data_IF_362655095599
#
_entry.id   IF_362655095599
#
_cell.length_a   1.000
_cell.length_b   1.000
_cell.length_c   1.000
_cell.angle_alpha   90.00
_cell.angle_beta   90.00
_cell.angle_gamma   90.00
#
_symmetry.space_group_name_H-M   'P 1'
#
loop_
_entity.id
_entity.type
_entity.pdbx_description
1 polymer ?
#
# COMPACT_ATOMS: atom_id res chain seq x y z
N UNK A 1 -16.67 -32.65 -66.61
CA UNK A 1 -16.49 -33.94 -66.27
C UNK A 1 -15.99 -34.09 -65.04
N UNK A 2 -16.62 -35.41 -65.01
CA UNK A 2 -16.91 -36.08 -63.77
C UNK A 2 -15.52 -36.51 -62.96
N UNK A 3 -15.65 -36.34 -61.56
CA UNK A 3 -15.07 -37.29 -61.08
C UNK A 3 -14.94 -38.08 -59.60
N UNK A 4 -15.96 -38.96 -59.38
CA UNK A 4 -15.92 -39.94 -58.36
C UNK A 4 -14.28 -40.47 -57.80
N UNK A 5 -14.14 -40.68 -56.42
CA UNK A 5 -15.07 -41.58 -55.88
C UNK A 5 -14.75 -41.89 -54.60
N UNK A 6 -14.58 -42.35 -53.35
CA UNK A 6 -14.68 -43.11 -52.31
C UNK A 6 -15.80 -43.32 -51.25
N UNK A 7 -16.08 -44.09 -50.92
CA UNK A 7 -17.21 -44.58 -49.81
C UNK A 7 -16.02 -45.18 -48.50
N UNK A 8 -16.63 -44.69 -46.96
CA UNK A 8 -16.23 -45.77 -46.03
C UNK A 8 -17.42 -45.57 -45.47
N UNK A 9 -17.42 -47.03 -44.60
CA UNK A 9 -19.06 -47.73 -44.07
C UNK A 9 -19.66 -47.25 -43.16
N UNK A 10 -20.78 -46.48 -42.81
CA UNK A 10 -21.66 -47.15 -41.69
C UNK A 10 -22.03 -48.35 -41.34
N UNK A 11 -21.38 -48.41 -40.09
CA UNK A 11 -22.46 -49.56 -39.26
C UNK A 11 -23.36 -49.30 -37.70
N UNK A 12 -24.10 -49.55 -37.80
CA UNK A 12 -25.18 -49.88 -36.80
C UNK A 12 -24.99 -49.82 -35.62
N UNK A 13 -25.23 -49.60 -34.30
CA UNK A 13 -26.29 -50.06 -33.25
C UNK A 13 -27.08 -49.54 -32.22
N UNK A 14 -28.37 -50.06 -32.39
CA UNK A 14 -29.06 -49.22 -31.60
C UNK A 14 -29.22 -49.33 -29.84
N UNK A 15 -30.16 -48.57 -29.00
CA UNK A 15 -30.91 -49.13 -27.89
C UNK A 15 -30.91 -48.34 -27.14
N UNK A 16 -32.38 -47.85 -26.11
CA UNK A 16 -32.97 -47.47 -25.56
C UNK A 16 -32.39 -46.61 -24.09
N UNK A 17 -33.46 -45.82 -23.73
CA UNK A 17 -34.15 -44.88 -22.66
C UNK A 17 -33.34 -44.80 -21.71
N UNK A 18 -34.16 -43.90 -20.76
CA UNK A 18 -34.83 -43.75 -19.71
C UNK A 18 -33.55 -43.65 -18.36
N UNK A 19 -33.68 -42.10 -17.64
CA UNK A 19 -33.14 -42.01 -16.44
C UNK A 19 -32.73 -40.42 -15.92
N UNK A 20 -34.23 -39.96 -15.35
CA UNK A 20 -33.70 -38.56 -14.27
C UNK A 20 -33.20 -38.86 -13.15
N UNK A 21 -32.81 -37.37 -12.38
CA UNK A 21 -32.74 -38.01 -11.12
C UNK A 21 -31.18 -37.96 -11.00
N UNK A 22 -30.12 -37.45 -9.71
CA UNK A 22 -30.61 -36.56 -8.85
C UNK A 22 -29.30 -36.36 -7.73
N UNK A 23 -29.16 -34.85 -7.26
CA UNK A 23 -28.29 -34.74 -6.25
C UNK A 23 -28.76 -35.54 -4.65
N UNK A 24 -27.39 -36.08 -4.09
CA UNK A 24 -26.98 -36.64 -3.15
C UNK A 24 -25.37 -36.65 -2.68
N UNK A 25 -25.26 -35.72 -1.84
CA UNK A 25 -24.22 -35.87 -0.95
C UNK A 25 -22.40 -36.26 -1.03
N UNK A 26 -22.00 -35.30 -0.05
CA UNK A 26 -21.16 -35.44 0.88
C UNK A 26 -19.90 -36.23 1.28
N UNK A 27 -18.79 -35.45 1.17
CA UNK A 27 -17.41 -35.99 1.76
C UNK A 27 -17.19 -37.55 3.01
N UNK A 28 -16.26 -38.09 2.46
CA UNK A 28 -15.08 -37.82 3.42
C UNK A 28 -13.72 -38.92 3.21
N UNK A 29 -13.21 -38.79 2.54
CA UNK A 29 -11.81 -38.97 3.85
C UNK A 29 -10.44 -38.89 3.48
N UNK A 30 -9.97 -38.15 4.12
CA UNK A 30 -8.17 -38.34 4.22
C UNK A 30 -7.05 -37.89 3.07
N UNK A 31 -5.96 -37.15 3.13
CA UNK A 31 -4.88 -36.80 2.94
C UNK A 31 -4.02 -37.27 2.14
N UNK A 32 -3.38 -36.72 1.38
CA UNK A 32 -2.14 -37.14 0.64
C UNK A 32 -1.65 -35.46 0.51
N UNK A 33 -0.21 -35.15 1.23
CA UNK A 33 0.35 -33.91 1.21
C UNK A 33 0.94 -33.79 -0.40
N UNK A 34 0.74 -32.99 -0.92
CA UNK A 34 1.57 -32.39 -1.87
C UNK A 34 0.91 -30.53 -1.67
N UNK A 35 2.46 -29.59 -1.03
CA UNK A 35 2.17 -28.45 -0.51
C UNK A 35 2.36 -27.97 -2.26
N UNK A 36 0.73 -27.61 -3.07
CA UNK A 36 0.83 -26.28 -3.34
C UNK A 36 1.30 -25.34 -2.98
N UNK A 37 2.30 -24.61 -4.02
CA UNK A 37 2.65 -23.24 -3.31
C UNK A 37 1.45 -22.16 -3.96
N UNK A 38 0.56 -21.85 -2.87
CA UNK A 38 -0.39 -21.13 -3.00
C UNK A 38 -0.16 -19.45 -3.47
N UNK A 39 0.36 -19.21 -5.33
CA UNK A 39 0.23 -17.68 -5.69
C UNK A 39 -1.23 -17.79 -5.90
N UNK A 40 -1.64 -16.81 -4.68
CA UNK A 40 -2.82 -16.26 -4.74
C UNK A 40 -2.88 -15.06 -5.96
N UNK A 41 -3.38 -15.55 -7.17
CA UNK A 41 -3.32 -14.13 -8.15
C UNK A 41 -4.92 -14.04 -7.55
N UNK A 42 -5.03 -12.89 -7.05
CA UNK A 42 -6.78 -12.47 -6.74
C UNK A 42 -6.87 -11.30 -7.71
N UNK A 43 -8.36 -11.98 -8.15
CA UNK A 43 -8.89 -10.91 -8.91
C UNK A 43 -9.05 -9.81 -8.39
N UNK A 44 -8.50 -8.43 -8.60
CA UNK A 44 -9.41 -7.23 -8.02
C UNK A 44 -10.35 -6.98 -7.78
N UNK A 45 -10.69 -6.63 -6.67
CA UNK A 45 -12.32 -6.15 -6.53
C UNK A 45 -12.55 -4.77 -6.95
N UNK A 46 -13.39 -3.69 -6.11
CA UNK A 46 -14.32 -2.66 -6.38
C UNK A 46 -13.26 -1.78 -6.26
N UNK A 47 -13.29 -0.49 -7.19
CA UNK A 47 -12.23 0.18 -6.70
C UNK A 47 -12.19 1.34 -5.66
N UNK A 48 -11.55 0.88 -4.18
CA UNK A 48 -11.24 1.65 -3.53
C UNK A 48 -10.78 3.46 -3.44
N UNK A 49 -9.38 3.12 -3.99
CA UNK A 49 -9.00 4.78 -4.23
C UNK A 49 -9.19 4.74 -5.80
N UNK A 50 -9.08 6.18 -6.20
CA UNK A 50 -8.53 6.79 -7.33
C UNK A 50 -7.97 8.22 -7.30
N UNK A 51 -6.81 8.42 -7.80
CA UNK A 51 -6.37 10.00 -8.09
C UNK A 51 -5.64 10.01 -8.83
N UNK A 52 -5.49 11.14 -9.61
CA UNK A 52 -4.88 11.82 -10.62
C UNK A 52 -4.20 12.77 -9.93
N UNK A 53 -2.56 12.69 -10.23
CA UNK A 53 -1.76 13.73 -10.41
C UNK A 53 -0.94 13.86 -11.61
N UNK A 54 -0.91 15.81 -11.53
CA UNK A 54 0.25 16.39 -12.62
C UNK A 54 1.16 17.11 -12.21
N UNK A 55 2.54 16.52 -12.65
CA UNK A 55 3.93 17.29 -12.11
C UNK A 55 4.48 17.50 -13.52
N UNK A 56 4.73 18.89 -14.26
CA UNK A 56 5.07 19.11 -15.59
C UNK A 56 4.12 18.83 -16.41
N UNK A 57 5.01 17.26 -17.42
CA UNK A 57 4.17 17.38 -18.66
C UNK A 57 3.60 15.74 -18.53
N UNK A 58 3.50 15.16 -16.97
CA UNK A 58 3.85 13.75 -16.74
C UNK A 58 1.82 14.31 -15.79
N UNK A 59 1.39 13.09 -16.01
CA UNK A 59 0.18 12.95 -15.72
C UNK A 59 0.63 11.02 -14.44
N UNK A 60 0.06 11.16 -13.05
CA UNK A 60 0.02 9.74 -12.57
C UNK A 60 -0.81 9.64 -11.90
N UNK A 61 -1.55 8.34 -12.50
CA UNK A 61 -2.71 7.66 -12.10
C UNK A 61 -2.51 6.77 -11.33
N UNK A 62 -3.03 7.14 -9.86
CA UNK A 62 -3.00 6.05 -9.15
C UNK A 62 -4.70 5.49 -8.71
N UNK A 63 -4.62 3.58 -8.39
CA UNK A 63 -5.78 3.51 -8.40
C UNK A 63 -5.62 2.11 -7.10
N UNK A 64 -6.62 1.97 -6.55
CA UNK A 64 -6.17 0.86 -5.44
C UNK A 64 -7.46 0.18 -5.78
N UNK A 65 -7.45 -1.11 -5.77
CA UNK A 65 -8.89 -2.08 -5.81
C UNK A 65 -8.90 -2.76 -4.87
N UNK A 66 -9.77 -3.38 -4.05
CA UNK A 66 -9.87 -4.05 -2.32
C UNK A 66 -9.15 -5.54 -2.96
N UNK A 67 -8.54 -6.13 -2.44
CA UNK A 67 -8.49 -7.41 -2.04
C UNK A 67 -8.78 -8.09 -0.62
N UNK A 68 -8.83 -8.95 -0.22
CA UNK A 68 -9.13 -9.99 0.93
C UNK A 68 -8.59 -9.52 2.17
N UNK A 69 -7.10 -8.87 2.06
CA UNK A 69 -6.16 -8.48 2.80
C UNK A 69 -5.31 -7.28 2.62
N UNK A 70 -6.05 -6.52 1.99
CA UNK A 70 -5.14 -5.36 1.58
C UNK A 70 -6.06 -4.93 0.31
N UNK A 71 -5.52 -4.14 -0.55
CA UNK A 71 -5.43 -3.60 -1.89
C UNK A 71 -4.45 -3.62 -2.50
N UNK A 72 -4.72 -3.78 -4.12
CA UNK A 72 -3.88 -4.00 -5.10
C UNK A 72 -3.68 -2.63 -5.51
N UNK A 73 -2.71 -2.14 -5.32
CA UNK A 73 -2.11 -0.65 -5.96
C UNK A 73 -1.66 -0.61 -7.82
N UNK A 74 -2.00 0.00 -8.00
CA UNK A 74 -1.96 0.45 -9.19
C UNK A 74 -1.25 1.84 -10.02
N UNK A 75 0.02 1.82 -10.27
CA UNK A 75 0.18 3.49 -11.10
C UNK A 75 0.77 3.37 -11.98
N UNK A 76 0.02 4.52 -12.94
CA UNK A 76 -0.21 4.71 -14.61
C UNK A 76 0.73 5.73 -14.66
N UNK A 77 1.50 6.06 -15.49
CA UNK A 77 2.27 7.24 -15.80
C UNK A 77 2.12 7.46 -17.54
N UNK A 78 1.90 8.71 -17.52
CA UNK A 78 1.37 8.84 -18.92
C UNK A 78 1.82 10.31 -19.52
N UNK A 79 2.09 10.50 -20.25
CA UNK A 79 2.03 11.97 -21.08
C UNK A 79 1.74 12.24 -22.18
N UNK A 80 0.87 13.32 -22.29
CA UNK A 80 -0.55 13.21 -22.72
C UNK A 80 -0.98 11.38 -22.63
N UNK A 81 -1.69 11.00 -23.88
CA UNK A 81 -2.12 9.81 -23.62
C UNK A 81 -1.69 8.45 -23.87
N UNK A 82 -0.20 9.02 -24.01
CA UNK A 82 0.61 7.64 -24.24
C UNK A 82 1.47 7.18 -22.89
N UNK A 83 1.34 5.46 -22.36
CA UNK A 83 1.58 5.32 -21.53
C UNK A 83 3.42 5.80 -21.11
N UNK A 84 3.95 6.26 -20.54
CA UNK A 84 5.73 6.59 -20.58
C UNK A 84 6.63 5.31 -19.88
N UNK A 85 5.91 4.40 -18.76
CA UNK A 85 6.64 3.13 -18.18
C UNK A 85 5.50 2.24 -18.20
N UNK A 86 6.00 1.25 -17.75
CA UNK A 86 5.46 -0.10 -17.15
C UNK A 86 4.26 0.41 -16.38
N UNK A 87 3.00 0.00 -15.77
CA UNK A 87 2.16 0.44 -14.97
C UNK A 87 2.84 -0.48 -13.70
N UNK A 88 3.12 0.23 -12.54
CA UNK A 88 3.23 -0.46 -10.82
C UNK A 88 2.35 -0.86 -10.46
N UNK A 89 2.54 -1.99 -10.36
CA UNK A 89 1.35 -2.82 -9.89
C UNK A 89 1.71 -3.88 -8.74
N UNK A 90 1.46 -3.37 -7.08
CA UNK A 90 1.56 -3.97 -5.86
C UNK A 90 0.56 -4.28 -4.79
N UNK A 91 0.90 -5.08 -3.88
CA UNK A 91 -0.30 -5.83 -3.18
C UNK A 91 0.26 -4.91 -1.71
N UNK A 92 -0.60 -3.76 -1.53
CA UNK A 92 -0.20 -3.13 -0.23
C UNK A 92 -0.90 -3.80 0.98
N UNK A 93 -0.68 -3.10 1.71
CA UNK A 93 -1.47 -3.66 3.24
C UNK A 93 -2.45 -2.77 3.81
N UNK A 94 -3.10 -2.68 4.22
CA UNK A 94 -4.51 -2.23 4.85
C UNK A 94 -5.18 -1.04 4.25
N UNK A 95 -5.65 -0.07 3.64
CA UNK A 95 -6.31 0.61 3.07
C UNK A 95 -5.35 2.11 2.40
N UNK A 96 -5.34 2.11 0.86
CA UNK A 96 -5.00 3.53 0.41
C UNK A 96 -5.69 4.59 0.98
N UNK A 97 -5.07 5.81 1.36
CA UNK A 97 -5.65 6.95 2.06
C UNK A 97 -5.74 7.97 1.34
N UNK A 98 -4.64 8.54 0.60
CA UNK A 98 -3.95 9.60 0.50
C UNK A 98 -2.78 9.19 -1.08
N UNK A 99 -2.55 10.16 -1.80
CA UNK A 99 -1.07 9.89 -2.77
C UNK A 99 -1.39 11.45 -3.38
N UNK A 100 0.03 11.92 -3.11
CA UNK A 100 0.74 12.83 -3.01
C UNK A 100 2.12 12.87 -4.28
N UNK A 101 2.15 14.10 -4.46
CA UNK A 101 3.63 14.58 -5.92
C UNK A 101 4.60 15.47 -4.47
N UNK A 102 5.62 15.38 -4.37
CA UNK A 102 6.66 15.79 -3.42
C UNK A 102 8.16 16.49 -4.46
N UNK A 103 9.05 16.75 -3.59
CA UNK A 103 10.39 16.28 -4.18
C UNK A 103 11.25 17.30 -3.14
N UNK A 104 11.47 16.05 -2.06
CA UNK A 104 12.15 16.32 -0.80
C UNK A 104 12.98 16.56 -0.94
N UNK A 105 13.70 15.82 -1.66
CA UNK A 105 15.58 16.18 -1.79
C UNK A 105 15.47 17.30 -2.45
N UNK A 106 14.71 17.91 -3.72
CA UNK A 106 14.84 19.67 -3.93
C UNK A 106 15.57 19.24 -5.72
N UNK A 107 15.53 17.77 -6.34
CA UNK A 107 16.80 18.02 -7.33
C UNK A 107 15.65 17.83 -8.50
N UNK A 108 14.35 18.50 -8.61
CA UNK A 108 13.51 18.59 -9.58
C UNK A 108 12.76 17.86 -10.44
N UNK A 109 13.38 15.92 -9.63
CA UNK A 109 12.44 14.99 -9.89
C UNK A 109 11.52 14.73 -9.42
N UNK A 110 9.97 14.74 -10.24
CA UNK A 110 8.46 14.08 -9.55
C UNK A 110 8.95 12.75 -8.67
N UNK A 111 8.53 13.10 -7.20
CA UNK A 111 8.33 12.10 -6.33
C UNK A 111 7.13 11.71 -5.76
N UNK A 112 6.45 10.64 -6.26
CA UNK A 112 5.04 10.42 -5.69
C UNK A 112 5.36 9.31 -4.34
N UNK A 113 4.70 9.63 -3.23
CA UNK A 113 4.02 9.37 -2.12
C UNK A 113 2.76 9.01 -1.89
N UNK A 114 2.17 7.31 -2.22
CA UNK A 114 1.38 6.74 -1.70
C UNK A 114 0.84 6.78 -0.35
N UNK A 115 -0.14 7.05 0.52
CA UNK A 115 -0.21 6.80 1.64
C UNK A 115 -1.63 5.41 2.25
N UNK A 116 -1.14 4.55 2.99
CA UNK A 116 -2.04 3.47 3.45
C UNK A 116 -2.26 3.80 5.06
N UNK A 117 -3.38 3.51 5.28
CA UNK A 117 -3.67 2.97 6.94
C UNK A 117 -4.10 1.88 7.52
N UNK A 118 -4.34 1.06 8.08
CA UNK A 118 -4.99 -0.07 8.79
C UNK A 118 -3.95 -1.39 8.45
N UNK A 119 -2.65 -0.86 8.02
CA UNK A 119 -1.79 -1.98 7.82
C UNK A 119 -1.29 -3.18 8.72
N UNK A 120 -0.63 -4.05 8.95
CA UNK A 120 -0.40 -4.91 10.00
C UNK A 120 -0.30 -4.31 11.37
N UNK A 121 -0.98 -4.47 12.33
CA UNK A 121 -0.94 -3.99 13.66
C UNK A 121 -1.69 -2.39 13.61
N UNK A 122 -3.08 -2.40 12.37
CA UNK A 122 -3.24 -1.26 12.54
C UNK A 122 -2.31 0.36 12.41
N UNK A 123 -0.77 -0.29 11.45
CA UNK A 123 0.19 0.80 11.28
C UNK A 123 -0.68 1.06 10.03
N UNK A 124 -0.06 2.78 9.98
CA UNK A 124 0.17 3.45 8.54
C UNK A 124 1.41 3.49 7.33
N UNK A 125 1.18 2.86 6.25
CA UNK A 125 2.03 2.83 5.53
C UNK A 125 3.01 3.48 4.71
N UNK A 126 3.46 3.58 3.51
CA UNK A 126 4.05 4.73 2.22
C UNK A 126 4.59 3.88 1.78
N UNK A 127 4.52 3.93 0.58
CA UNK A 127 4.65 3.70 -0.76
C UNK A 127 5.22 4.89 -2.00
N UNK A 128 6.91 5.19 -1.89
CA UNK A 128 7.30 6.47 -2.38
C UNK A 128 8.11 5.34 -3.71
N UNK A 129 8.03 6.80 -4.69
CA UNK A 129 8.71 6.59 -5.72
C UNK A 129 9.25 7.62 -6.43
N UNK A 130 10.94 7.67 -6.51
CA UNK A 130 11.16 9.01 -7.47
C UNK A 130 11.24 8.65 -9.02
N UNK A 131 10.38 9.55 -9.69
CA UNK A 131 10.18 9.19 -11.21
C UNK A 131 11.81 10.15 -11.75
N UNK A 132 12.65 9.35 -12.16
CA UNK A 132 13.72 9.57 -13.34
C UNK A 132 13.77 9.10 -14.44
N UNK A 133 14.09 9.84 -16.01
CA UNK A 133 14.34 9.02 -16.97
C UNK A 133 13.52 8.44 -17.62
N UNK A 134 12.24 8.52 -17.34
CA UNK A 134 11.41 7.88 -17.59
C UNK A 134 10.98 6.39 -17.02
N UNK A 135 11.77 6.08 -16.07
CA UNK A 135 11.56 5.34 -15.00
C UNK A 135 10.98 5.85 -12.96
N UNK A 136 10.43 4.34 -12.71
CA UNK A 136 10.35 4.89 -11.38
C UNK A 136 11.68 4.06 -10.41
N UNK A 137 12.12 4.60 -9.50
CA UNK A 137 12.92 4.19 -8.77
C UNK A 137 12.38 4.26 -7.02
N UNK A 138 12.43 3.41 -6.55
CA UNK A 138 11.64 3.37 -5.24
C UNK A 138 12.51 4.06 -4.23
N UNK A 139 11.65 5.22 -3.30
CA UNK A 139 12.38 5.49 -2.59
C UNK A 139 12.35 4.44 -1.04
N UNK A 140 13.53 4.42 -0.40
CA UNK A 140 13.56 3.58 0.60
C UNK A 140 12.27 3.39 1.71
N UNK A 141 12.24 2.15 2.43
CA UNK A 141 11.35 2.64 3.32
C UNK A 141 11.44 3.78 4.31
N UNK A 142 10.98 3.92 5.29
CA UNK A 142 10.49 4.84 6.59
C UNK A 142 11.76 3.93 7.25
N UNK A 143 12.83 4.51 8.04
CA UNK A 143 13.41 3.91 8.99
C UNK A 143 12.54 3.66 10.40
N UNK A 144 12.85 2.53 10.86
CA UNK A 144 12.50 2.55 12.20
C UNK A 144 12.74 3.40 13.47
N UNK A 145 11.98 3.80 14.04
CA UNK A 145 11.62 4.85 15.17
C UNK A 145 12.86 4.34 16.19
N UNK A 146 13.85 5.40 16.37
CA UNK A 146 14.83 5.27 17.68
C UNK A 146 13.76 5.20 19.15
N UNK A 147 14.76 4.40 19.86
CA UNK A 147 14.14 4.12 20.90
C UNK A 147 13.47 5.20 22.32
N UNK A 148 13.95 6.62 22.06
CA UNK A 148 13.27 7.98 22.48
C UNK A 148 12.02 8.28 21.67
N UNK A 149 11.81 7.41 20.26
CA UNK A 149 10.64 8.00 19.52
C UNK A 149 9.74 6.65 19.99
N UNK A 150 10.51 5.47 20.20
CA UNK A 150 9.39 4.28 20.51
C UNK A 150 8.57 4.31 21.66
N UNK A 151 8.78 5.34 22.31
CA UNK A 151 8.46 4.97 23.96
C UNK A 151 6.99 5.25 23.67
N UNK A 152 5.86 4.79 24.04
CA UNK A 152 4.75 4.49 23.99
C UNK A 152 3.77 4.60 22.89
N UNK A 153 4.67 3.91 21.60
CA UNK A 153 4.34 3.74 20.37
C UNK A 153 3.36 2.55 20.46
N UNK A 154 2.33 2.48 19.75
CA UNK A 154 1.61 1.76 19.33
C UNK A 154 1.27 1.04 17.92
N UNK A 155 1.78 1.99 16.42
CA UNK A 155 1.13 2.33 15.26
C UNK A 155 0.21 3.60 15.26
N UNK A 156 -0.66 3.38 14.39
CA UNK A 156 -1.79 4.53 14.33
C UNK A 156 -1.27 5.58 13.26
N UNK A 157 -0.20 5.46 12.56
CA UNK A 157 1.00 6.32 12.01
C UNK A 157 -0.03 6.81 10.53
N UNK A 158 -0.25 8.19 11.11
CA UNK A 158 -0.10 9.41 9.75
C UNK A 158 0.33 9.85 9.34
N UNK A 159 0.61 9.79 7.24
CA UNK A 159 1.84 9.95 7.02
C UNK A 159 1.02 11.45 5.95
N UNK A 160 1.88 12.63 6.18
CA UNK A 160 1.50 14.08 5.07
C UNK A 160 3.10 14.31 4.85
N UNK A 161 2.96 14.85 3.21
CA UNK A 161 3.86 15.81 2.56
C UNK A 161 3.60 17.54 3.76
N UNK A 162 4.94 18.05 4.63
CA UNK A 162 4.84 19.24 4.81
C UNK A 162 5.82 20.04 3.90
N UNK A 163 5.61 20.81 2.99
CA UNK A 163 6.84 21.65 2.42
C UNK A 163 7.91 20.13 1.69
N UNK A 164 9.11 20.14 1.99
CA UNK A 164 10.00 19.43 1.23
C UNK A 164 10.33 18.20 2.19
N UNK A 165 9.41 17.88 3.77
CA UNK A 165 9.06 16.63 4.57
C UNK A 165 7.82 15.78 4.08
N UNK A 166 8.40 14.04 4.31
CA UNK A 166 7.51 13.55 4.52
C UNK A 166 7.26 13.71 6.46
N UNK A 167 6.29 14.09 7.04
CA UNK A 167 5.67 13.66 8.29
C UNK A 167 4.98 12.42 8.99
N UNK A 168 5.60 12.10 9.77
CA UNK A 168 4.89 11.24 10.66
C UNK A 168 4.12 11.40 11.72
N UNK A 169 3.23 11.23 12.15
CA UNK A 169 2.40 11.42 13.32
C UNK A 169 1.64 10.61 13.76
N UNK A 170 2.30 9.69 15.31
CA UNK A 170 1.31 8.94 16.36
C UNK A 170 0.88 9.10 17.32
N UNK A 171 0.02 8.46 18.18
CA UNK A 171 -0.42 8.44 19.32
C UNK A 171 0.45 8.25 20.13
N UNK A 172 0.76 8.54 21.51
CA UNK A 172 1.51 8.82 22.61
C UNK A 172 0.32 7.43 23.35
N UNK A 173 1.00 6.38 24.29
CA UNK A 173 0.32 5.90 24.99
C UNK A 173 1.02 5.30 26.63
N UNK A 174 0.16 5.56 27.10
CA UNK A 174 1.20 4.72 28.55
C UNK A 174 2.12 4.14 29.33
N UNK A 175 1.98 3.14 27.67
CA UNK A 175 2.81 1.77 28.22
C UNK A 175 2.66 1.38 26.72
N UNK A 176 3.11 -0.35 26.36
CA UNK A 176 3.38 -0.75 25.10
C UNK A 176 2.66 -2.16 25.19
N UNK A 177 2.23 -2.14 26.83
CA UNK A 177 1.22 -3.83 27.21
C UNK A 177 -0.24 -3.58 26.34
N UNK A 178 -1.19 -4.42 26.54
CA UNK A 178 -2.65 -4.26 26.16
C UNK A 178 -3.24 -3.54 26.69
N UNK A 179 -2.84 -3.04 28.42
CA UNK A 179 -3.86 -2.40 29.36
C UNK A 179 -3.39 -0.82 28.78
N UNK A 180 -2.25 -0.72 28.15
CA UNK A 180 -2.20 0.95 27.96
C UNK A 180 -3.31 1.53 26.86
N UNK A 181 -3.27 2.54 27.63
CA UNK A 181 -4.89 4.13 27.18
C UNK A 181 -3.88 4.86 26.48
N UNK A 182 -4.19 5.73 25.82
CA UNK A 182 -3.99 6.96 24.65
C UNK A 182 -3.91 8.01 25.66
N UNK A 183 -2.39 8.84 25.64
CA UNK A 183 -2.67 10.27 26.59
C UNK A 183 -2.94 10.98 26.57
N UNK A 184 -3.52 10.91 25.04
CA UNK A 184 -4.16 12.42 24.30
C UNK A 184 -3.25 12.91 23.52
N UNK A 185 -1.86 12.17 23.66
CA UNK A 185 -0.71 13.14 23.09
C UNK A 185 0.04 12.43 21.81
N UNK A 186 0.10 13.26 21.15
CA UNK A 186 0.92 12.58 19.60
C UNK A 186 1.95 13.19 19.34
N UNK A 187 2.95 12.32 18.91
CA UNK A 187 4.12 12.32 18.21
C UNK A 187 4.36 12.97 16.68
N UNK A 188 5.24 13.68 16.60
CA UNK A 188 5.84 14.22 15.24
C UNK A 188 7.24 13.89 15.02
N UNK A 189 7.16 13.32 13.85
CA UNK A 189 8.63 12.98 13.36
C UNK A 189 8.52 13.38 11.60
N UNK A 190 9.57 14.32 11.55
CA UNK A 190 9.81 14.86 10.33
C UNK A 190 11.17 13.88 9.48
N UNK A 191 11.19 13.70 8.03
CA UNK A 191 11.59 12.60 7.28
C UNK A 191 12.38 14.02 6.26
N UNK A 192 13.69 13.81 5.93
CA UNK A 192 14.34 14.65 4.27
C UNK A 192 14.51 13.06 3.77
N UNK A 193 14.19 13.47 2.29
CA UNK A 193 15.50 12.51 1.71
C UNK A 193 16.54 12.86 0.69
N UNK A 194 17.31 11.53 1.21
CA UNK A 194 18.12 12.40 0.39
C UNK A 194 19.09 11.95 -0.83
N UNK A 195 19.79 12.31 -1.70
CA UNK A 195 20.25 11.79 -2.97
C UNK A 195 20.37 10.28 -3.21
N UNK A 196 20.82 9.74 -2.34
CA UNK A 196 20.45 7.98 -2.61
C UNK A 196 18.99 7.29 -2.21
N UNK A 197 18.04 8.36 -2.33
CA UNK A 197 16.72 8.21 -2.33
C UNK A 197 16.52 6.59 -0.77
N UNK A 198 17.03 7.44 -0.12
CA UNK A 198 16.73 7.08 1.74
C UNK A 198 16.33 8.22 2.18
N UNK A 199 15.23 8.17 3.08
CA UNK A 199 14.32 9.03 4.17
C UNK A 199 15.27 8.89 5.47
N UNK A 200 15.32 10.23 5.87
CA UNK A 200 16.34 9.96 6.98
C UNK A 200 15.67 10.91 8.17
N UNK A 201 15.40 10.90 9.04
CA UNK A 201 14.63 11.84 10.41
C UNK A 201 15.30 12.53 10.50
N UNK A 202 14.55 13.76 10.79
CA UNK A 202 15.59 15.22 11.28
C UNK A 202 15.64 14.60 12.38
N UNK A 203 16.73 15.80 13.21
CA UNK A 203 17.16 15.49 14.30
C UNK A 203 15.67 16.68 15.48
N UNK A 204 15.05 16.13 15.95
CA UNK A 204 13.98 16.92 17.16
C UNK A 204 14.55 17.70 17.82
N UNK A 205 14.61 19.13 17.62
CA UNK A 205 14.71 19.54 18.02
C UNK A 205 13.93 20.03 19.92
N UNK A 206 14.60 19.42 20.99
CA UNK A 206 13.63 19.31 22.18
C UNK A 206 12.81 20.84 22.09
N UNK A 207 11.17 20.51 21.71
CA UNK A 207 10.74 21.73 21.96
C UNK A 207 10.68 21.94 23.72
N UNK A 208 11.10 22.57 24.49
CA UNK A 208 11.03 23.35 25.58
C UNK A 208 9.92 24.13 25.72
N UNK A 209 9.02 23.28 26.64
CA UNK A 209 7.75 24.03 26.65
C UNK A 209 8.05 25.26 27.61
N UNK A 210 7.14 26.51 27.21
CA UNK A 210 7.46 26.88 28.26
C UNK A 210 7.28 27.29 29.86
N UNK A 211 8.60 27.09 30.23
CA UNK A 211 8.38 26.86 31.75
C UNK A 211 7.50 28.21 32.22
N UNK A 212 6.45 27.60 32.68
CA UNK A 212 5.75 29.23 33.69
C UNK A 212 6.31 29.26 34.61
N UNK A 213 6.73 30.87 34.51
CA UNK A 213 7.48 31.76 35.35
C UNK A 213 6.85 31.95 36.50
N UNK A 214 7.24 30.88 37.52
CA UNK A 214 6.13 31.13 39.03
C UNK A 214 6.94 32.48 39.69
N UNK A 215 6.95 33.84 39.33
CA UNK A 215 6.54 35.53 40.16
C UNK A 215 6.43 35.00 41.51
N UNK A 216 7.33 34.71 42.10
CA UNK A 216 7.99 34.59 43.51
C UNK A 216 7.56 36.45 43.96
N UNK A 217 6.95 36.62 44.84
CA UNK A 217 6.64 38.17 45.00
C UNK A 217 6.92 38.10 46.30
N UNK A 218 8.27 39.13 47.17
CA UNK A 218 8.70 38.92 47.83
C UNK A 218 7.75 39.75 49.44
N UNK A 219 7.59 38.92 50.16
CA UNK A 219 6.78 39.16 51.25
C UNK A 219 6.90 40.59 52.54
N UNK A 220 6.62 41.24 52.31
CA UNK A 220 7.27 42.72 52.63
C UNK A 220 8.25 42.93 53.81
#
# INVERSE_FOLDING_TARGET
MKRSILAVQLAAAALVLLGSCDSARNTTDTSNGTATVETTVTTPGDVAFSRDLTQGEYRFQIQSNTLDNGQQLTIKTRRGDALVTDPIRLNVKGSVTDAVMGDLNGNGSPELYVFTSGGSMGMGGVEAYEFVDKAFRPIQAIPKLSNDLATGYKGEDKYEIRGNHLVRTYPVYTGTDASATATGQSQTVEYTLNAQGMLMPMPTTPVVAPQSSTTTTPKP
#
